data_IF_691974446658
#
_entry.id   IF_691974446658
#
_cell.length_a   1.000
_cell.length_b   1.000
_cell.length_c   1.000
_cell.angle_alpha   90.00
_cell.angle_beta   90.00
_cell.angle_gamma   90.00
#
_symmetry.space_group_name_H-M   'P 1'
#
loop_
_entity.id
_entity.type
_entity.pdbx_description
1 polymer ?
#
# COMPACT_ATOMS: atom_id res chain seq x y z
N UNK A 1 7.66 -11.84 -8.03
CA UNK A 1 7.16 -12.29 -6.60
C UNK A 1 5.96 -13.45 -6.22
N UNK A 2 5.69 -14.41 -5.61
CA UNK A 2 5.15 -15.53 -5.65
C UNK A 2 3.95 -15.56 -4.48
N UNK A 3 3.05 -15.78 -5.11
CA UNK A 3 1.99 -15.88 -3.81
C UNK A 3 2.14 -16.90 -2.75
N UNK A 4 2.97 -18.13 -3.12
CA UNK A 4 2.87 -19.55 -2.81
C UNK A 4 3.51 -18.97 -0.96
N UNK A 5 4.56 -17.99 -0.56
CA UNK A 5 5.54 -18.39 0.02
C UNK A 5 4.62 -17.33 1.12
N UNK A 6 3.63 -15.99 0.84
CA UNK A 6 2.59 -15.52 1.32
C UNK A 6 1.92 -16.07 1.73
N UNK A 7 0.69 -16.90 0.77
CA UNK A 7 0.12 -17.41 1.14
C UNK A 7 0.01 -19.16 2.31
N UNK A 8 1.22 -19.19 2.30
CA UNK A 8 2.07 -20.80 3.32
C UNK A 8 1.85 -19.35 4.63
N UNK A 9 2.41 -18.40 4.61
CA UNK A 9 2.56 -17.27 6.13
C UNK A 9 0.67 -17.37 6.70
N UNK A 10 -0.35 -16.62 5.76
CA UNK A 10 -1.61 -16.75 5.58
C UNK A 10 -2.13 -18.07 6.18
N UNK A 11 -1.73 -18.76 5.66
CA UNK A 11 -2.45 -20.30 5.82
C UNK A 11 -1.93 -20.36 7.59
N UNK A 12 -0.91 -20.34 7.49
CA UNK A 12 -0.28 -20.48 9.26
C UNK A 12 -0.88 -19.10 10.36
N UNK A 13 -1.10 -18.40 9.42
CA UNK A 13 -2.32 -17.53 10.42
C UNK A 13 -3.56 -17.72 10.64
N UNK A 14 -4.41 -18.02 9.73
CA UNK A 14 -5.49 -19.03 9.53
C UNK A 14 -5.50 -20.35 10.79
N UNK A 15 -4.34 -21.13 10.72
CA UNK A 15 -4.34 -22.00 11.49
C UNK A 15 -4.07 -21.59 13.28
N UNK A 16 -3.56 -20.99 13.33
CA UNK A 16 -3.11 -19.73 14.71
C UNK A 16 -4.79 -19.49 15.02
N UNK A 17 -5.99 -19.22 14.62
CA UNK A 17 -6.81 -18.90 14.78
C UNK A 17 -7.91 -19.94 14.86
N UNK A 18 -7.47 -21.16 14.93
CA UNK A 18 -8.55 -22.38 14.26
C UNK A 18 -9.70 -21.99 13.19
N UNK A 19 -9.14 -21.65 12.64
CA UNK A 19 -9.05 -21.14 11.08
C UNK A 19 -9.17 -21.95 9.98
N UNK A 20 -8.40 -22.91 9.58
CA UNK A 20 -7.65 -23.51 8.79
C UNK A 20 -8.81 -23.76 7.68
N UNK A 21 -9.96 -24.56 7.87
CA UNK A 21 -10.97 -24.88 7.01
C UNK A 21 -11.65 -23.47 6.07
N UNK A 22 -11.40 -22.30 7.16
CA UNK A 22 -12.19 -21.42 6.31
C UNK A 22 -10.98 -20.71 4.98
N UNK A 23 -9.65 -21.09 5.56
CA UNK A 23 -8.63 -20.44 4.49
C UNK A 23 -8.71 -21.35 2.95
N UNK A 24 -8.75 -22.35 2.49
CA UNK A 24 -9.62 -22.72 0.95
C UNK A 24 -10.37 -21.70 0.49
N UNK A 25 -11.25 -21.81 1.53
CA UNK A 25 -12.12 -20.64 0.40
C UNK A 25 -11.82 -19.16 0.32
N UNK A 26 -11.59 -18.61 1.37
CA UNK A 26 -10.77 -17.11 1.37
C UNK A 26 -9.71 -17.34 0.33
N UNK A 27 -8.44 -18.27 0.22
CA UNK A 27 -7.31 -18.18 -0.36
C UNK A 27 -7.55 -18.22 -1.92
N UNK A 28 -9.01 -18.92 -2.67
CA UNK A 28 -9.19 -18.70 -3.77
C UNK A 28 -9.33 -16.95 -4.17
N UNK A 29 -10.07 -16.49 -3.38
CA UNK A 29 -9.87 -14.66 -3.29
C UNK A 29 -8.84 -14.38 -3.47
N UNK A 30 -8.06 -14.45 -2.01
CA UNK A 30 -7.01 -13.95 -2.09
C UNK A 30 -5.53 -14.17 -2.92
N UNK A 31 -5.41 -15.22 -3.65
CA UNK A 31 -4.30 -15.40 -4.27
C UNK A 31 -4.85 -14.28 -5.78
N UNK A 32 -6.02 -14.51 -5.89
CA UNK A 32 -6.22 -14.11 -7.38
C UNK A 32 -6.07 -12.05 -7.26
N UNK A 33 -6.88 -11.71 -5.84
CA UNK A 33 -6.51 -9.86 -5.44
C UNK A 33 -5.14 -10.12 -5.69
N UNK A 34 -4.18 -10.68 -4.72
CA UNK A 34 -2.88 -10.55 -4.92
C UNK A 34 -2.31 -10.82 -6.39
N UNK A 35 -2.53 -11.25 -7.39
CA UNK A 35 -2.00 -11.58 -8.25
C UNK A 35 -2.22 -10.22 -9.43
N UNK A 36 -3.75 -9.82 -9.39
CA UNK A 36 -4.24 -8.79 -10.08
C UNK A 36 -3.87 -7.94 -9.68
N UNK A 37 -3.50 -7.25 -8.25
CA UNK A 37 -2.80 -5.88 -7.73
C UNK A 37 -1.34 -6.42 -8.53
N UNK A 38 -0.91 -6.79 -8.08
CA UNK A 38 0.67 -6.93 -8.20
C UNK A 38 0.97 -7.16 -9.74
N UNK A 39 0.05 -7.89 -10.36
CA UNK A 39 0.56 -7.36 -11.83
C UNK A 39 0.39 -6.11 -12.47
N UNK A 40 -0.79 -5.38 -11.99
CA UNK A 40 -0.94 -3.66 -11.95
C UNK A 40 -0.21 -3.15 -11.56
N UNK A 41 0.33 -3.20 -10.46
CA UNK A 41 1.34 -2.17 -9.99
C UNK A 41 2.79 -2.54 -10.18
N UNK A 42 3.25 -3.75 -10.88
CA UNK A 42 4.29 -3.93 -11.81
C UNK A 42 4.13 -2.94 -13.64
N UNK A 43 2.79 -3.51 -14.13
CA UNK A 43 2.64 -2.53 -15.18
C UNK A 43 2.39 -1.13 -15.07
N UNK A 44 2.22 -0.41 -13.75
CA UNK A 44 2.47 0.97 -13.51
C UNK A 44 3.93 1.34 -13.02
N UNK A 45 4.66 0.24 -12.64
CA UNK A 45 6.08 0.71 -11.77
C UNK A 45 6.97 0.59 -13.78
N UNK A 46 6.54 -0.25 -14.36
CA UNK A 46 7.20 -0.08 -15.45
C UNK A 46 6.59 1.20 -16.59
N UNK A 47 5.79 2.21 -16.22
CA UNK A 47 5.84 2.76 -16.86
C UNK A 47 6.13 4.40 -16.61
N UNK A 48 6.74 4.23 -15.27
CA UNK A 48 7.90 5.55 -14.49
C UNK A 48 8.93 5.50 -15.07
N UNK A 49 9.55 6.78 -15.67
CA UNK A 49 10.77 6.30 -16.05
C UNK A 49 12.08 6.20 -15.26
N UNK A 50 11.59 7.27 -13.88
CA UNK A 50 12.10 7.26 -11.92
C UNK A 50 11.50 7.44 -11.17
N UNK A 51 11.40 7.16 -10.10
CA UNK A 51 10.49 7.16 -9.23
C UNK A 51 10.95 8.43 -8.25
N UNK A 52 10.60 9.73 -8.02
CA UNK A 52 11.23 10.40 -7.18
C UNK A 52 10.33 10.54 -6.25
N UNK A 53 8.83 9.71 -5.88
CA UNK A 53 8.25 9.98 -4.82
C UNK A 53 7.46 8.57 -4.61
N UNK A 54 7.75 7.81 -2.95
CA UNK A 54 7.43 6.80 -2.67
C UNK A 54 7.08 7.06 -1.59
N UNK A 55 5.26 6.85 -1.82
CA UNK A 55 4.31 6.64 -0.95
C UNK A 55 3.96 5.56 -0.06
N UNK A 56 4.00 4.90 1.35
CA UNK A 56 4.24 3.77 2.16
C UNK A 56 2.60 3.93 2.32
N UNK A 57 1.69 2.94 1.72
CA UNK A 57 0.26 3.44 2.17
C UNK A 57 -0.55 1.84 2.41
N UNK A 58 -1.89 2.01 3.00
CA UNK A 58 -2.64 0.65 2.56
C UNK A 58 -3.73 1.20 1.59
N UNK A 59 -3.42 1.12 0.50
CA UNK A 59 -4.46 1.33 -0.86
C UNK A 59 -5.82 0.77 -0.54
N UNK A 60 -6.37 1.46 -1.16
CA UNK A 60 -8.19 0.89 -1.19
C UNK A 60 -8.11 -0.97 -1.69
N UNK A 61 -8.92 -1.43 -0.71
CA UNK A 61 -9.19 -3.26 -0.89
C UNK A 61 -9.41 -3.34 -2.40
N UNK A 62 -9.19 -4.57 -2.83
CA UNK A 62 -9.65 -4.76 -3.98
C UNK A 62 -11.08 -4.88 -4.30
N UNK A 63 -11.71 -6.21 -3.21
CA UNK A 63 -13.30 -6.38 -3.04
C UNK A 63 -13.89 -6.77 -4.63
N UNK A 64 -15.16 -6.79 -4.78
CA UNK A 64 -15.76 -6.62 -6.21
C UNK A 64 -15.74 -5.48 -6.73
N UNK A 65 -15.69 -4.36 -6.06
CA UNK A 65 -14.93 -3.14 -7.19
C UNK A 65 -13.66 -3.08 -7.43
N UNK A 66 -12.86 -3.62 -7.46
CA UNK A 66 -11.59 -4.26 -7.85
C UNK A 66 -10.67 -2.46 -7.55
N UNK A 67 -11.20 -1.56 -6.73
CA UNK A 67 -10.98 -0.25 -6.57
C UNK A 67 -9.41 0.61 -6.63
N UNK A 68 -8.49 -0.49 -6.65
CA UNK A 68 -6.99 -0.34 -6.63
C UNK A 68 -6.66 1.10 -6.84
N UNK A 69 -5.49 1.44 -6.58
CA UNK A 69 -5.39 2.66 -7.07
C UNK A 69 -4.73 3.32 -8.75
N UNK A 70 -4.01 2.40 -9.10
CA UNK A 70 -3.77 1.87 -10.41
C UNK A 70 -4.76 1.11 -11.30
N UNK A 71 -6.02 0.90 -10.77
CA UNK A 71 -7.14 -0.08 -11.77
C UNK A 71 -7.68 1.68 -12.33
N UNK A 72 -7.66 1.82 -13.70
CA UNK A 72 -8.27 2.76 -14.46
C UNK A 72 -9.68 3.08 -14.53
N UNK A 73 -10.27 1.65 -14.20
CA UNK A 73 -11.47 1.22 -14.87
C UNK A 73 -12.54 1.34 -13.28
N UNK A 74 -11.98 2.03 -12.57
CA UNK A 74 -13.09 2.19 -11.17
C UNK A 74 -12.75 3.56 -10.64
N UNK A 75 -13.89 3.92 -9.49
CA UNK A 75 -13.89 5.30 -9.30
C UNK A 75 -12.41 5.81 -8.24
N UNK A 76 -12.49 7.21 -7.85
CA UNK A 76 -11.77 7.67 -7.23
C UNK A 76 -12.00 7.48 -5.63
N UNK A 77 -11.23 6.92 -4.97
CA UNK A 77 -11.45 6.76 -3.45
C UNK A 77 -11.08 7.71 -2.55
N UNK A 78 -11.43 7.73 -0.98
CA UNK A 78 -11.22 8.95 -0.26
C UNK A 78 -10.00 8.75 0.14
N UNK A 79 -9.11 7.02 -0.56
CA UNK A 79 -7.20 7.33 -0.41
C UNK A 79 -6.76 8.04 -0.90
N UNK A 80 -7.14 8.77 -2.41
CA UNK A 80 -6.26 9.88 -2.93
C UNK A 80 -6.96 9.99 -3.70
N UNK A 81 -7.85 11.26 -3.54
CA UNK A 81 -8.85 11.84 -4.56
C UNK A 81 -8.02 12.76 -5.77
N UNK A 82 -8.50 12.62 -7.35
CA UNK A 82 -8.27 13.78 -8.05
C UNK A 82 -7.92 14.89 -7.66
N UNK A 83 -9.01 15.81 -6.95
CA UNK A 83 -8.83 17.30 -6.84
C UNK A 83 -7.58 17.22 -5.47
N UNK A 84 -6.89 16.24 -5.12
CA UNK A 84 -5.63 16.30 -4.23
C UNK A 84 -4.69 16.54 -5.10
N UNK A 85 -4.76 15.78 -5.87
CA UNK A 85 -3.52 16.13 -7.29
C UNK A 85 -3.67 17.30 -7.92
N UNK A 86 -4.68 17.67 -8.22
CA UNK A 86 -4.85 18.37 -9.05
C UNK A 86 -4.67 20.24 -8.11
N UNK A 87 -4.33 20.05 -6.35
CA UNK A 87 -4.02 21.38 -5.92
C UNK A 87 -2.80 21.14 -6.26
N UNK A 88 -2.05 19.89 -5.35
CA UNK A 88 -0.75 20.12 -5.49
C UNK A 88 0.15 20.27 -6.78
N UNK A 89 -0.20 19.95 -8.12
CA UNK A 89 0.13 20.26 -9.38
C UNK A 89 -0.15 21.67 -10.11
N UNK A 90 -1.45 21.71 -9.66
CA UNK A 90 -2.17 22.90 -10.37
C UNK A 90 -2.68 23.14 -11.52
N UNK A 91 -3.00 22.03 -12.21
CA UNK A 91 -3.84 21.19 -12.78
C UNK A 91 -4.87 20.42 -12.77
N UNK A 92 -5.80 20.76 -14.21
CA UNK A 92 -6.79 19.95 -13.80
C UNK A 92 -6.49 18.46 -14.32
N UNK A 93 -7.32 17.13 -14.08
CA UNK A 93 -7.39 16.17 -14.50
C UNK A 93 -8.84 15.39 -14.48
N UNK A 94 -8.84 15.14 -15.58
CA UNK A 94 -9.81 14.53 -16.73
C UNK A 94 -10.50 13.34 -16.12
N UNK A 95 -9.97 12.00 -15.75
CA UNK A 95 -10.35 11.17 -15.22
C UNK A 95 -9.05 10.58 -14.44
N UNK A 96 -9.37 8.89 -14.08
CA UNK A 96 -8.58 8.24 -13.14
C UNK A 96 -7.42 7.84 -13.98
N UNK A 97 -7.39 7.53 -15.41
CA UNK A 97 -6.36 6.85 -16.16
C UNK A 97 -5.02 8.29 -16.48
N UNK A 98 -5.89 9.27 -16.74
CA UNK A 98 -4.83 10.88 -16.91
C UNK A 98 -4.40 11.10 -15.10
N UNK A 99 -5.19 10.95 -14.37
CA UNK A 99 -4.65 10.93 -12.60
C UNK A 99 -3.18 9.96 -12.87
N UNK A 100 -3.67 8.98 -13.34
CA UNK A 100 -2.66 7.82 -12.86
C UNK A 100 -0.97 7.95 -13.52
N UNK A 101 -1.77 8.71 -15.19
CA UNK A 101 -0.25 8.88 -16.00
C UNK A 101 0.00 10.57 -15.13
N UNK A 102 0.03 11.51 -14.60
CA UNK A 102 0.30 12.30 -13.86
C UNK A 102 1.16 12.03 -12.97
N UNK A 103 0.45 10.93 -11.71
CA UNK A 103 1.36 10.53 -11.07
C UNK A 103 2.73 9.92 -11.24
N UNK A 104 2.64 9.08 -12.65
CA UNK A 104 3.55 8.06 -12.95
C UNK A 104 4.89 9.64 -13.96
N UNK A 105 4.00 10.49 -14.55
CA UNK A 105 5.14 11.71 -14.92
C UNK A 105 5.68 12.61 -13.61
N UNK A 106 5.29 12.60 -12.68
CA UNK A 106 6.02 12.97 -11.56
C UNK A 106 7.05 11.86 -10.80
N UNK A 107 6.96 10.86 -11.17
CA UNK A 107 7.78 9.26 -10.02
C UNK A 107 6.99 9.40 -9.23
N UNK A 108 5.84 9.99 -9.15
CA UNK A 108 4.86 9.37 -7.37
C UNK A 108 4.79 8.13 -7.48
N UNK A 109 5.20 6.86 -7.10
CA UNK A 109 4.92 5.37 -6.97
C UNK A 109 4.11 5.32 -5.47
N UNK A 110 3.64 4.18 -5.66
CA UNK A 110 2.80 4.08 -4.09
C UNK A 110 2.89 2.42 -4.04
N UNK A 111 3.00 2.06 -2.32
CA UNK A 111 3.50 0.99 -2.25
C UNK A 111 2.38 0.22 -1.02
N UNK A 112 1.50 -0.66 -1.00
CA UNK A 112 1.20 -1.01 0.31
C UNK A 112 2.27 -2.02 0.95
N UNK A 113 1.99 -1.78 2.13
CA UNK A 113 2.41 -2.38 3.47
C UNK A 113 1.93 -3.65 3.50
N UNK A 114 0.52 -3.73 3.29
CA UNK A 114 0.19 -5.49 3.08
C UNK A 114 0.03 -6.11 2.08
N UNK A 115 0.34 -7.65 2.02
CA UNK A 115 -0.05 -8.37 0.70
C UNK A 115 -1.16 -8.75 0.79
N UNK A 116 -2.11 -8.55 1.46
CA UNK A 116 -3.49 -9.21 1.44
C UNK A 116 -4.29 -8.04 1.27
N UNK A 117 -5.76 -8.21 0.84
CA UNK A 117 -6.69 -7.67 0.13
C UNK A 117 -8.13 -8.37 1.37
N UNK A 118 -7.64 -8.29 2.57
CA UNK A 118 -8.61 -9.30 4.07
C UNK A 118 -9.83 -8.00 3.85
N UNK A 119 -10.86 -8.50 3.93
CA UNK A 119 -12.21 -7.83 4.26
C UNK A 119 -13.36 -8.41 5.00
N UNK A 120 -14.58 -7.68 5.17
CA UNK A 120 -15.70 -8.12 5.64
C UNK A 120 -16.36 -8.96 4.77
N UNK A 121 -16.42 -8.80 3.52
CA UNK A 121 -17.26 -9.69 2.57
C UNK A 121 -16.64 -10.65 1.78
N UNK A 122 -15.35 -10.76 1.29
CA UNK A 122 -14.99 -11.74 0.73
C UNK A 122 -13.54 -12.85 1.79
N UNK A 123 -13.63 -12.37 2.56
CA UNK A 123 -12.69 -13.07 3.96
C UNK A 123 -13.30 -13.30 5.05
N UNK A 124 -12.81 -14.28 6.03
CA UNK A 124 -13.08 -14.59 7.57
C UNK A 124 -12.53 -13.40 8.21
N UNK A 125 -10.80 -13.61 8.23
CA UNK A 125 -10.32 -12.72 8.91
C UNK A 125 -10.08 -11.13 8.20
N UNK A 126 -10.37 -10.61 8.74
CA UNK A 126 -10.58 -9.06 8.15
C UNK A 126 -9.68 -7.96 9.03
N UNK A 127 -8.98 -6.52 8.16
CA UNK A 127 -8.81 -5.76 9.05
C UNK A 127 -9.86 -4.63 9.98
N UNK A 128 -10.67 -5.42 9.73
CA UNK A 128 -11.84 -4.35 10.94
C UNK A 128 -11.57 -4.63 12.28
N UNK A 129 -11.97 -3.39 13.19
CA UNK A 129 -11.45 -3.92 14.71
C UNK A 129 -12.29 -5.75 14.89
N UNK A 130 -11.79 -6.15 15.90
CA UNK A 130 -12.15 -7.29 16.46
C UNK A 130 -12.96 -6.95 17.96
N UNK A 131 -14.42 -7.68 17.21
CA UNK A 131 -15.58 -7.23 18.65
C UNK A 131 -16.43 -8.41 18.20
N UNK A 132 -17.49 -8.48 19.48
CA UNK A 132 -18.32 -9.14 18.99
C UNK A 132 -19.27 -9.68 17.81
N UNK A 133 -19.34 -8.24 17.09
CA UNK A 133 -20.13 -8.18 16.11
C UNK A 133 -19.08 -8.86 14.64
N UNK A 134 -17.91 -9.00 15.22
CA UNK A 134 -16.51 -8.95 14.22
C UNK A 134 -15.69 -9.89 14.88
N UNK A 135 -15.87 -11.35 15.35
CA UNK A 135 -15.29 -12.03 15.76
C UNK A 135 -13.92 -12.81 15.37
N UNK A 136 -13.33 -12.44 14.15
CA UNK A 136 -12.64 -12.42 13.16
C UNK A 136 -11.53 -11.50 12.75
N UNK A 137 -12.04 -10.27 13.01
CA UNK A 137 -11.72 -8.98 13.19
C UNK A 137 -10.10 -8.89 13.93
N UNK A 138 -8.87 -8.51 13.10
CA UNK A 138 -8.08 -9.07 13.58
C UNK A 138 -7.32 -7.64 14.51
N UNK A 139 -6.36 -8.15 15.38
CA UNK A 139 -5.90 -6.92 16.36
C UNK A 139 -5.05 -6.53 15.72
N UNK A 140 -5.02 -5.08 16.36
CA UNK A 140 -3.30 -4.22 15.77
C UNK A 140 -2.23 -5.05 15.96
N UNK A 141 -1.71 -6.45 16.90
CA UNK A 141 -0.71 -7.16 17.40
C UNK A 141 -0.82 -8.05 16.05
N UNK A 142 -2.18 -8.26 16.27
CA UNK A 142 -1.95 -9.74 14.76
C UNK A 142 -1.30 -9.16 13.43
N UNK A 143 -2.13 -8.38 13.05
CA UNK A 143 -2.02 -7.01 12.13
C UNK A 143 -0.57 -6.77 11.98
N UNK A 144 0.23 -6.33 12.82
CA UNK A 144 1.56 -6.08 12.98
C UNK A 144 2.69 -7.22 12.51
N UNK A 145 2.16 -8.13 13.46
CA UNK A 145 2.84 -9.61 13.20
C UNK A 145 2.66 -10.56 11.51
N UNK A 146 1.57 -10.34 11.44
CA UNK A 146 1.50 -10.46 9.67
C UNK A 146 2.50 -9.49 9.24
N UNK A 147 2.07 -8.14 9.04
CA UNK A 147 3.01 -7.63 7.71
C UNK A 147 4.50 -8.02 8.62
N UNK A 148 5.10 -7.99 9.65
CA UNK A 148 6.14 -8.82 9.66
C UNK A 148 7.07 -10.06 9.08
N UNK A 149 5.83 -10.69 9.73
CA UNK A 149 5.96 -12.71 8.81
C UNK A 149 5.69 -11.95 7.34
N UNK A 150 5.31 -10.99 6.49
CA UNK A 150 5.09 -11.11 5.01
C UNK A 150 6.11 -10.57 4.31
N UNK A 151 6.80 -9.17 5.36
CA UNK A 151 7.62 -8.35 4.75
C UNK A 151 8.84 -8.69 3.50
N UNK A 152 9.66 -10.28 3.96
CA UNK A 152 10.60 -10.53 3.09
C UNK A 152 10.16 -10.95 1.58
N UNK A 153 8.85 -11.43 1.85
CA UNK A 153 8.26 -11.79 0.78
C UNK A 153 7.12 -10.87 -0.27
N UNK A 154 6.94 -9.60 0.34
CA UNK A 154 6.17 -9.22 -0.48
C UNK A 154 6.83 -7.18 -0.04
N UNK A 155 6.92 -6.41 0.32
CA UNK A 155 7.35 -5.32 0.67
C UNK A 155 8.63 -5.62 0.28
N UNK A 156 9.66 -5.68 0.51
CA UNK A 156 11.26 -6.50 0.30
C UNK A 156 11.51 -6.60 -1.19
N UNK A 157 10.54 -7.11 -1.80
CA UNK A 157 10.61 -7.78 -3.26
C UNK A 157 10.01 -6.45 -3.75
N UNK A 158 9.04 -5.93 -3.57
CA UNK A 158 8.64 -4.66 -4.26
C UNK A 158 9.67 -3.62 -4.15
N UNK A 159 10.43 -3.47 -3.18
CA UNK A 159 11.86 -2.34 -3.13
C UNK A 159 12.58 -2.32 -4.26
N UNK A 160 13.21 -4.32 -3.99
CA UNK A 160 14.24 -4.25 -5.30
C UNK A 160 13.67 -4.07 -6.23
N UNK A 161 12.61 -3.97 -6.63
CA UNK A 161 12.30 -4.00 -8.39
C UNK A 161 12.43 -2.61 -8.38
N UNK A 162 11.72 -1.69 -7.32
CA UNK A 162 11.75 -0.30 -7.48
C UNK A 162 13.35 0.47 -7.98
N UNK A 163 13.93 0.13 -6.85
CA UNK A 163 15.62 0.65 -6.63
C UNK A 163 16.10 0.57 -7.82
N UNK A 164 16.17 0.15 -8.86
CA UNK A 164 16.67 0.78 -10.51
C UNK A 164 16.10 1.99 -10.85
N UNK A 165 15.00 2.28 -10.44
CA UNK A 165 14.59 2.98 -11.37
C UNK A 165 14.08 4.59 -10.18
N UNK A 166 14.86 4.09 -8.82
CA UNK A 166 14.68 5.17 -7.70
C UNK A 166 15.91 6.55 -8.08
N UNK A 167 15.12 7.21 -7.61
CA UNK A 167 15.86 8.75 -8.04
C UNK A 167 17.03 8.77 -6.77
N UNK A 168 18.04 9.46 -6.89
CA UNK A 168 19.51 10.04 -6.00
C UNK A 168 18.77 10.52 -4.76
N UNK A 169 17.57 11.40 -5.16
CA UNK A 169 16.98 12.24 -3.86
C UNK A 169 15.47 12.17 -3.58
N UNK A 170 15.23 10.41 -3.87
CA UNK A 170 13.64 9.74 -3.67
C UNK A 170 13.31 10.15 -2.42
N UNK A 171 11.90 11.01 -2.51
CA UNK A 171 11.38 11.04 -0.89
C UNK A 171 10.26 10.19 -0.56
N UNK A 172 10.62 9.58 0.53
CA UNK A 172 9.81 8.40 1.43
C UNK A 172 8.55 9.15 2.36
N UNK A 173 7.12 9.26 2.14
CA UNK A 173 6.13 9.18 2.65
C UNK A 173 5.04 8.09 3.01
N UNK A 174 4.48 8.20 4.52
CA UNK A 174 3.06 7.45 4.18
C UNK A 174 1.78 8.31 4.17
N UNK A 175 1.46 7.54 3.59
CA UNK A 175 -0.61 7.84 3.06
C UNK A 175 -1.22 8.48 4.37
N UNK A 176 -0.87 7.45 5.61
CA UNK A 176 -1.87 7.46 6.94
C UNK A 176 -0.55 7.51 8.15
N UNK A 177 -0.89 8.58 9.01
CA UNK A 177 0.21 8.58 10.57
C UNK A 177 -0.93 7.19 11.09
N UNK A 178 -1.70 6.39 10.90
CA UNK A 178 -2.03 5.26 11.32
C UNK A 178 -1.02 4.12 10.73
N UNK A 179 -0.68 4.31 9.91
CA UNK A 179 0.21 2.98 8.84
C UNK A 179 1.89 3.96 9.25
N UNK A 180 2.11 4.71 9.44
CA UNK A 180 3.54 5.44 9.84
C UNK A 180 3.83 4.84 11.17
N UNK A 181 2.81 4.95 12.15
CA UNK A 181 3.32 4.66 13.80
C UNK A 181 3.33 3.06 14.05
N UNK A 182 2.58 2.46 13.08
CA UNK A 182 2.14 1.00 13.31
C UNK A 182 3.43 0.59 12.55
N UNK A 183 4.16 0.95 11.39
CA UNK A 183 4.62 -0.12 10.28
C UNK A 183 6.10 1.07 10.08
N UNK A 184 6.22 2.47 10.47
CA UNK A 184 7.60 2.41 10.39
C UNK A 184 8.93 1.63 10.86
N UNK A 185 9.15 1.09 12.20
CA UNK A 185 10.20 0.79 12.72
C UNK A 185 10.35 -1.01 11.91
N UNK A 186 9.16 -1.36 11.01
CA UNK A 186 9.62 -2.37 10.27
C UNK A 186 9.96 -2.05 8.86
N UNK A 187 9.73 -0.99 8.21
CA UNK A 187 9.96 -1.15 6.65
C UNK A 187 11.13 -0.10 7.20
N UNK A 188 11.44 0.58 8.00
CA UNK A 188 12.98 1.45 7.25
C UNK A 188 13.95 0.78 7.38
N UNK A 189 14.30 -0.66 7.93
CA UNK A 189 15.37 -1.03 8.01
C UNK A 189 15.60 -1.87 6.67
N UNK A 190 14.38 -2.46 6.01
CA UNK A 190 14.31 -2.56 4.31
C UNK A 190 14.76 -1.01 3.39
N UNK A 191 14.15 0.24 4.03
CA UNK A 191 14.87 1.43 2.94
C UNK A 191 16.03 1.57 2.95
N UNK A 192 16.68 1.37 3.94
CA UNK A 192 18.05 1.25 4.83
C UNK A 192 18.72 1.11 3.91
N UNK A 193 18.84 -0.61 4.22
CA UNK A 193 19.40 -1.73 3.41
C UNK A 193 19.65 -1.40 1.84
N UNK A 194 18.33 -1.19 1.06
CA UNK A 194 18.03 -0.89 0.08
C UNK A 194 18.54 0.71 -0.63
N UNK A 195 19.19 1.60 0.41
CA UNK A 195 19.49 2.86 -0.01
C UNK A 195 18.79 3.68 -0.69
N UNK A 196 17.11 3.39 -0.04
CA UNK A 196 16.14 4.62 -0.61
C UNK A 196 16.16 5.50 0.15
N UNK A 197 16.53 5.25 1.67
CA UNK A 197 16.76 6.30 2.55
C UNK A 197 18.26 5.88 3.55
N UNK A 198 18.71 7.63 4.10
CA UNK A 198 20.09 7.20 4.69
C UNK A 198 20.15 7.58 6.13
N UNK A 199 18.50 7.42 6.94
CA UNK A 199 19.32 6.94 8.20
C UNK A 199 17.32 6.70 9.00
N UNK A 200 17.49 6.49 10.19
CA UNK A 200 16.23 5.99 10.61
C UNK A 200 15.23 7.34 10.84
N UNK A 201 15.84 8.53 10.67
CA UNK A 201 15.09 9.62 10.45
C UNK A 201 13.55 9.48 10.53
N UNK A 202 12.26 10.31 11.32
CA UNK A 202 10.99 9.94 10.95
C UNK A 202 10.34 9.99 9.28
N UNK A 203 10.08 9.17 8.65
CA UNK A 203 9.17 9.26 7.82
C UNK A 203 8.46 10.50 7.76
N UNK A 204 8.02 11.18 6.50
CA UNK A 204 7.12 11.73 6.70
C UNK A 204 5.87 11.73 6.35
N UNK A 205 4.28 12.10 6.66
CA UNK A 205 3.16 11.23 6.36
C UNK A 205 2.23 12.61 6.01
N UNK A 206 1.39 12.37 4.85
CA UNK A 206 0.74 13.30 4.38
C UNK A 206 -0.72 12.88 4.89
N UNK A 207 -1.47 12.51 5.99
CA UNK A 207 -2.69 12.41 6.56
C UNK A 207 -3.15 13.75 6.81
N UNK A 208 -4.71 14.00 6.72
CA UNK A 208 -5.49 14.88 7.50
C UNK A 208 -5.98 14.28 8.85
N UNK A 209 -6.80 15.05 9.45
CA UNK A 209 -7.43 14.57 10.85
C UNK A 209 -9.00 13.70 10.12
N UNK A 210 -9.24 14.29 9.20
CA UNK A 210 -10.67 13.51 8.53
C UNK A 210 -10.47 12.31 7.54
N UNK A 211 -9.08 11.76 8.27
CA UNK A 211 -8.47 10.89 7.38
C UNK A 211 -8.29 10.88 5.46
N UNK A 212 -8.68 12.08 5.04
CA UNK A 212 -8.00 12.66 4.08
C UNK A 212 -6.92 13.07 3.49
N UNK A 213 -6.38 13.00 2.64
CA UNK A 213 -5.24 14.01 1.77
C UNK A 213 -4.84 15.23 3.02
N UNK A 214 -3.70 16.01 3.46
CA UNK A 214 -3.35 17.16 3.76
C UNK A 214 -2.54 17.40 2.59
N UNK A 215 -3.51 18.23 1.99
CA UNK A 215 -2.78 19.00 0.76
C UNK A 215 -1.13 19.91 0.88
N UNK A 216 -1.68 20.82 1.53
CA UNK A 216 -0.37 21.56 1.79
C UNK A 216 1.36 20.84 2.26
N UNK A 217 0.85 19.55 3.16
CA UNK A 217 2.08 18.35 3.63
C UNK A 217 2.19 18.07 2.16
N UNK A 218 1.73 17.64 1.33
CA UNK A 218 2.08 17.03 0.50
C UNK A 218 2.53 17.42 -0.89
N UNK A 219 2.08 18.85 -1.09
CA UNK A 219 2.61 20.12 -1.99
C UNK A 219 3.97 20.25 -1.43
N UNK A 220 4.68 20.68 0.14
CA UNK A 220 5.27 20.70 0.34
C UNK A 220 6.78 19.76 -0.06
N UNK A 221 6.24 18.34 0.33
CA UNK A 221 6.75 17.37 -0.31
C UNK A 221 7.36 17.24 -1.86
N UNK A 222 6.26 17.11 -2.42
CA UNK A 222 6.58 17.41 -4.03
C UNK A 222 7.29 19.03 -4.38
N UNK A 223 7.45 20.21 -3.72
CA UNK A 223 8.20 21.40 -3.86
C UNK A 223 9.32 21.45 -3.44
N UNK A 224 9.74 19.95 -2.97
CA UNK A 224 11.42 20.02 -2.01
C UNK A 224 11.24 20.75 -1.19
N UNK A 225 10.45 21.45 -0.34
CA UNK A 225 10.45 22.04 0.83
C UNK A 225 10.13 21.39 2.06
N UNK A 226 10.73 20.04 2.52
CA UNK A 226 10.33 19.46 3.45
C UNK A 226 11.97 19.10 4.10
#
# INVERSE_FOLDING_TARGET
MEYDKNGQILREFYARHDLTDCFERDNTYLESAFDEINRIWFDNLYKIDEVNYLMIAEAPLWGKSKSYIYNPATPFTQFFQKSDLEYVLGTKIRDKAEFIDRCNQIGLLIIDISPFALNTEDTTINYRRKSKLNPHGITKREYRLLIQETLPTFFDCKIKELVPKASSDIRVFFRYARVKNMFQNIVVDTLIASNIITSQNPILEISNPAGGINRSKFKKIIDGRE
#
